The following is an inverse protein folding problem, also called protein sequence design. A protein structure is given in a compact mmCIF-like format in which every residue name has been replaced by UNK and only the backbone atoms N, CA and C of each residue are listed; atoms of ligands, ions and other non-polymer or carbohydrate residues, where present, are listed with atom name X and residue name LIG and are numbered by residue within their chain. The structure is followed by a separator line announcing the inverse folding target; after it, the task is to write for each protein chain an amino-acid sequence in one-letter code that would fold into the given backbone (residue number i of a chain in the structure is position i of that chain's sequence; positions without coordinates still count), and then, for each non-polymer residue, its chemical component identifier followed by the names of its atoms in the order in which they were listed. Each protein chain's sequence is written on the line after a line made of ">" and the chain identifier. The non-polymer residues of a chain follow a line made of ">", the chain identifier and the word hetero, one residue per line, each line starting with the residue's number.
data_IF_186019412709
#
_entry.id   IF_186019412709
#
_cell.length_a   1.000
_cell.length_b   1.000
_cell.length_c   1.000
_cell.angle_alpha   90.00
_cell.angle_beta   90.00
_cell.angle_gamma   90.00
#
_symmetry.space_group_name_H-M   'P 1'
#
loop_
_entity.id
_entity.type
_entity.pdbx_description
1 polymer ?
#
# COMPACT_ATOMS: atom_id res chain seq x y z
N UNK A 1 -1.75 -3.27 6.08
CA UNK A 1 -0.87 -2.09 6.95
C UNK A 1 -1.50 -1.05 7.56
N UNK A 2 -2.35 -0.28 6.62
CA UNK A 2 -2.68 1.02 7.53
C UNK A 2 -3.70 0.34 8.75
N UNK A 3 -4.45 -0.11 8.87
CA UNK A 3 -4.92 -0.73 9.95
C UNK A 3 -3.90 -0.79 11.92
N UNK A 4 -2.73 -1.67 10.85
CA UNK A 4 -1.71 -1.31 12.33
C UNK A 4 -0.94 -0.16 12.15
N UNK A 5 -1.12 0.76 11.24
CA UNK A 5 -0.21 2.26 11.73
C UNK A 5 -1.39 3.13 12.54
N UNK A 6 -2.57 2.48 11.98
CA UNK A 6 -3.75 3.50 13.06
C UNK A 6 -3.89 2.87 14.15
N UNK A 7 -3.57 1.60 14.96
CA UNK A 7 -3.93 1.37 15.86
C UNK A 7 -2.70 1.63 16.75
N UNK A 8 -1.30 1.76 16.41
CA UNK A 8 -0.05 2.13 16.84
C UNK A 8 -0.05 3.85 17.15
N UNK A 9 -0.71 4.83 16.79
CA UNK A 9 -0.65 5.79 16.45
C UNK A 9 -1.57 5.81 17.67
N UNK A 10 -2.80 5.26 17.82
CA UNK A 10 -4.15 5.47 18.92
C UNK A 10 -4.08 4.99 19.92
N UNK A 11 -3.19 3.68 20.24
CA UNK A 11 -3.18 2.97 21.07
C UNK A 11 -1.46 3.32 21.84
N UNK A 12 -0.52 3.58 20.94
CA UNK A 12 0.81 3.44 20.97
C UNK A 12 1.46 4.18 21.99
N UNK A 13 0.71 4.86 22.49
CA UNK A 13 1.10 6.36 23.39
C UNK A 13 2.09 5.88 24.78
N UNK A 14 1.39 4.30 25.24
CA UNK A 14 2.10 4.02 26.74
C UNK A 14 3.38 3.10 26.32
N UNK A 15 3.26 2.79 24.95
CA UNK A 15 4.82 2.10 24.56
C UNK A 15 6.17 3.43 24.00
N UNK A 16 5.70 4.47 23.21
CA UNK A 16 6.18 5.12 22.42
C UNK A 16 5.18 6.92 22.97
N UNK A 17 6.06 7.51 23.25
CA UNK A 17 6.09 8.82 23.69
C UNK A 17 5.23 9.62 21.95
N UNK A 18 4.59 10.10 22.08
CA UNK A 18 3.77 11.03 20.97
C UNK A 18 4.59 9.91 19.23
N UNK A 19 4.20 9.17 19.51
CA UNK A 19 4.40 8.27 17.99
C UNK A 19 2.81 8.75 17.28
N UNK A 20 3.55 9.42 15.94
CA UNK A 20 2.53 9.48 15.43
C UNK A 20 2.58 9.07 13.68
N UNK A 21 1.36 8.93 12.90
CA UNK A 21 1.60 8.13 11.89
C UNK A 21 2.00 8.98 10.73
N UNK A 22 3.85 7.96 9.98
CA UNK A 22 4.54 8.43 9.29
C UNK A 22 4.20 8.40 8.06
N UNK A 23 3.63 6.68 7.48
CA UNK A 23 3.32 6.42 6.48
C UNK A 23 3.33 4.58 6.89
N UNK A 24 2.80 3.60 5.32
CA UNK A 24 3.22 1.94 5.21
C UNK A 24 4.03 1.96 3.86
N UNK A 25 5.27 1.30 4.20
CA UNK A 25 6.17 0.64 3.53
C UNK A 25 5.84 -0.72 3.32
N UNK A 26 6.07 -0.94 2.28
CA UNK A 26 6.46 -2.43 1.92
C UNK A 26 7.88 -2.85 1.21
N UNK A 27 8.50 -3.31 1.30
CA UNK A 27 9.86 -3.99 1.35
C UNK A 27 9.47 -5.32 0.76
N UNK A 28 10.50 -5.68 -0.51
CA UNK A 28 10.11 -7.05 -1.56
C UNK A 28 11.82 -8.09 -0.56
N UNK A 29 11.11 -8.90 0.16
CA UNK A 29 12.42 -10.02 0.77
C UNK A 29 12.95 -10.59 -0.27
N UNK A 30 12.25 -10.39 -1.70
CA UNK A 30 13.19 -11.48 -2.33
C UNK A 30 12.96 -10.85 -3.75
N UNK A 31 13.30 -9.60 -3.90
CA UNK A 31 13.78 -8.90 -5.86
C UNK A 31 14.20 -9.97 -6.69
N UNK A 32 13.59 -9.90 -7.08
CA UNK A 32 14.34 -10.83 -8.80
C UNK A 32 15.40 -10.02 -9.08
N UNK A 33 16.88 -11.01 -9.67
CA UNK A 33 18.06 -9.99 -9.78
C UNK A 33 17.80 -9.63 -11.47
N UNK A 34 17.96 -8.38 -11.35
CA UNK A 34 18.08 -7.59 -12.52
C UNK A 34 18.53 -8.05 -13.92
N UNK A 35 18.38 -8.20 -15.02
CA UNK A 35 18.95 -8.69 -16.24
C UNK A 35 20.06 -8.00 -16.38
N UNK A 36 21.39 -7.80 -15.45
CA UNK A 36 22.38 -7.31 -16.04
C UNK A 36 23.52 -7.46 -17.17
N UNK A 37 24.18 -6.49 -18.10
CA UNK A 37 24.59 -7.08 -18.81
C UNK A 37 26.18 -7.47 -18.56
N UNK A 38 26.64 -8.95 -18.39
CA UNK A 38 27.90 -9.17 -17.95
C UNK A 38 28.80 -8.09 -18.43
N UNK A 39 29.40 -7.59 -17.36
CA UNK A 39 30.86 -6.73 -18.14
C UNK A 39 32.01 -7.41 -18.44
N UNK A 40 32.22 -6.89 -19.37
CA UNK A 40 33.23 -7.81 -20.79
C UNK A 40 35.08 -7.46 -20.01
N UNK A 41 34.82 -6.94 -18.92
CA UNK A 41 36.30 -6.77 -17.93
C UNK A 41 36.52 -7.46 -16.48
N UNK A 42 37.47 -7.95 -16.48
CA UNK A 42 37.83 -8.23 -15.13
C UNK A 42 37.95 -7.79 -13.83
N UNK A 43 37.85 -5.99 -13.92
CA UNK A 43 37.97 -5.21 -13.54
C UNK A 43 36.55 -5.12 -12.05
N UNK A 44 36.49 -5.73 -11.31
CA UNK A 44 34.97 -6.30 -10.62
C UNK A 44 34.54 -4.82 -9.72
N UNK A 45 33.84 -3.69 -10.64
CA UNK A 45 33.08 -2.79 -9.87
C UNK A 45 32.10 -3.48 -9.03
N UNK A 46 31.69 -2.75 -7.87
CA UNK A 46 31.52 -3.17 -6.41
C UNK A 46 30.31 -4.00 -6.53
N UNK A 47 29.89 -5.39 -6.34
CA UNK A 47 28.87 -5.53 -6.32
C UNK A 47 27.26 -4.47 -6.49
N UNK A 48 27.19 -4.66 -7.47
CA UNK A 48 26.21 -3.51 -7.94
C UNK A 48 25.15 -3.36 -6.59
N UNK A 49 24.86 -2.84 -5.86
CA UNK A 49 24.18 -2.66 -4.52
C UNK A 49 22.63 -3.20 -4.67
N UNK A 50 21.97 -4.36 -4.60
CA UNK A 50 20.69 -4.68 -4.15
C UNK A 50 19.70 -3.78 -4.18
N UNK A 51 19.23 -3.97 -5.70
CA UNK A 51 18.32 -2.45 -5.32
C UNK A 51 16.62 -3.07 -4.78
N UNK A 52 16.34 -2.58 -3.74
CA UNK A 52 15.06 -3.37 -2.77
C UNK A 52 14.05 -2.22 -3.00
N UNK A 53 13.31 -2.64 -4.37
CA UNK A 53 12.61 -1.40 -4.98
C UNK A 53 11.31 -1.07 -3.44
N UNK A 54 10.69 -0.47 -2.95
CA UNK A 54 9.44 0.47 -2.03
C UNK A 54 8.81 0.68 -2.35
N UNK A 55 7.49 0.39 -2.05
CA UNK A 55 6.20 0.23 -2.44
C UNK A 55 5.72 1.28 -1.14
N UNK A 56 4.80 2.12 -1.04
CA UNK A 56 3.96 2.23 0.20
C UNK A 56 2.82 4.14 0.08
N UNK A 57 3.05 4.39 1.00
CA UNK A 57 1.77 5.31 1.07
C UNK A 57 2.85 5.98 2.51
N UNK A 58 3.15 7.65 1.96
CA UNK A 58 3.71 8.42 3.44
C UNK A 58 3.10 9.42 3.66
N UNK A 59 3.10 10.41 4.72
CA UNK A 59 2.39 11.45 4.85
C UNK A 59 3.62 13.00 4.12
N UNK A 60 2.52 13.14 3.46
CA UNK A 60 3.09 14.80 2.94
C UNK A 60 3.89 15.86 3.70
N UNK A 61 5.40 14.98 4.05
CA UNK A 61 5.63 15.87 5.30
C UNK A 61 7.28 15.79 5.11
N UNK A 62 8.13 16.71 4.45
CA UNK A 62 9.51 16.33 4.20
C UNK A 62 10.50 15.92 5.10
N UNK A 63 10.08 16.34 6.59
CA UNK A 63 11.03 16.12 7.74
C UNK A 63 11.00 14.72 8.00
N UNK A 64 9.51 14.07 7.27
CA UNK A 64 9.31 12.18 7.44
C UNK A 64 10.10 11.68 6.21
N UNK A 65 10.25 12.06 5.12
CA UNK A 65 10.68 11.24 4.15
C UNK A 65 11.58 11.63 4.39
N UNK A 66 12.59 12.96 4.41
CA UNK A 66 14.21 12.89 4.48
C UNK A 66 14.86 12.60 5.76
N UNK A 67 14.23 12.35 6.83
CA UNK A 67 14.55 11.26 7.82
C UNK A 67 14.29 10.04 7.27
N UNK A 68 13.65 9.47 6.59
CA UNK A 68 13.77 7.99 6.30
C UNK A 68 14.73 8.05 5.13
N UNK A 69 14.63 8.62 4.19
CA UNK A 69 16.20 8.56 3.15
C UNK A 69 16.99 10.17 3.44
N UNK A 70 17.69 10.17 3.99
CA UNK A 70 19.27 11.35 4.22
C UNK A 70 18.96 12.02 3.06
N UNK A 71 19.58 11.09 2.04
CA UNK A 71 20.29 11.52 0.85
C UNK A 71 19.44 11.70 0.02
N UNK A 72 17.77 11.88 -0.52
CA UNK A 72 17.12 11.82 -1.03
C UNK A 72 17.03 10.52 -2.37
N UNK A 73 18.21 9.59 -2.08
CA UNK A 73 17.95 9.10 -2.78
C UNK A 73 17.02 7.99 -3.97
N UNK A 74 16.33 7.90 -2.97
CA UNK A 74 14.94 7.17 -3.25
C UNK A 74 15.01 5.53 -3.00
N UNK A 75 16.37 4.95 -2.21
CA UNK A 75 16.37 3.55 -2.19
C UNK A 75 15.97 3.37 -0.73
N UNK A 76 15.44 3.97 0.32
CA UNK A 76 14.83 4.18 1.53
C UNK A 76 13.09 4.46 1.30
N UNK A 77 13.06 5.34 0.80
CA UNK A 77 11.46 5.02 0.94
C UNK A 77 10.79 5.10 -0.55
N UNK A 78 9.75 5.13 -1.19
CA UNK A 78 8.80 4.83 -2.25
C UNK A 78 8.66 5.82 -2.98
N UNK A 79 10.10 6.90 -2.94
CA UNK A 79 9.81 8.41 -3.84
C UNK A 79 10.49 8.64 -4.48
N UNK A 80 10.36 9.00 -5.70
CA UNK A 80 11.61 9.37 -6.77
C UNK A 80 11.86 10.83 -6.74
N UNK A 81 13.07 11.16 -6.65
CA UNK A 81 13.55 12.52 -6.35
C UNK A 81 13.95 13.22 -7.81
N UNK A 82 13.64 14.59 -7.66
CA UNK A 82 14.62 15.07 -8.68
C UNK A 82 15.84 15.85 -8.75
N UNK A 83 16.95 14.76 -9.42
CA UNK A 83 18.44 15.26 -9.06
C UNK A 83 19.02 17.12 -9.61
N UNK A 84 17.53 17.93 -9.75
CA UNK A 84 17.67 19.61 -9.91
C UNK A 84 17.23 19.94 -8.61
N UNK A 85 16.19 19.59 -7.98
CA UNK A 85 15.49 20.00 -6.72
C UNK A 85 15.75 19.79 -5.31
N UNK A 86 16.46 18.25 -5.80
CA UNK A 86 16.32 17.38 -4.55
C UNK A 86 14.95 16.74 -3.87
N UNK A 87 13.83 17.57 -4.40
CA UNK A 87 12.61 17.27 -4.09
C UNK A 87 11.78 15.65 -4.85
N UNK A 88 10.67 15.41 -4.07
CA UNK A 88 10.12 14.23 -4.60
C UNK A 88 9.22 15.05 -6.17
N UNK A 89 9.08 14.22 -7.65
CA UNK A 89 8.83 14.37 -8.63
C UNK A 89 7.26 14.20 -8.13
N UNK A 90 6.57 15.51 -8.80
CA UNK A 90 5.34 15.70 -9.01
C UNK A 90 4.57 14.11 -9.14
N UNK A 91 5.14 13.37 -9.91
CA UNK A 91 4.22 12.44 -10.22
C UNK A 91 4.32 11.35 -8.96
N UNK A 92 5.56 11.06 -8.69
CA UNK A 92 5.80 10.17 -6.60
C UNK A 92 5.15 10.46 -6.09
N UNK A 93 5.33 11.91 -5.66
CA UNK A 93 4.57 12.69 -4.68
C UNK A 93 2.98 12.32 -4.87
N UNK A 94 2.18 12.70 -5.87
CA UNK A 94 0.87 12.76 -6.23
C UNK A 94 0.22 11.25 -5.78
N UNK A 95 1.02 9.69 -6.36
CA UNK A 95 1.10 8.62 -5.97
C UNK A 95 1.23 8.14 -4.75
N UNK A 96 2.24 8.34 -3.98
CA UNK A 96 2.18 8.12 -2.52
C UNK A 96 2.56 8.92 -1.68
N UNK A 97 2.38 10.28 -1.77
CA UNK A 97 2.25 10.99 -0.62
C UNK A 97 0.48 10.87 -0.59
N UNK A 98 0.45 11.18 0.60
CA UNK A 98 -0.97 11.94 1.35
C UNK A 98 -0.92 12.96 2.79
N UNK A 99 -1.63 14.06 2.42
CA UNK A 99 -1.35 15.04 3.52
C UNK A 99 -2.35 14.76 4.96
N UNK A 100 -2.00 15.22 5.94
CA UNK A 100 -2.82 14.53 7.31
C UNK A 100 -4.62 14.46 6.79
N UNK A 101 -5.13 15.33 6.32
CA UNK A 101 -6.21 15.01 6.40
C UNK A 101 -6.69 14.19 5.12
N UNK A 102 -6.16 13.32 4.45
CA UNK A 102 -6.24 12.33 3.51
C UNK A 102 -6.10 11.29 4.37
N UNK A 103 -5.07 11.07 5.30
CA UNK A 103 -4.44 10.08 6.34
C UNK A 103 -5.97 10.09 7.41
N UNK A 104 -6.70 10.90 7.32
CA UNK A 104 -7.83 11.01 8.51
C UNK A 104 -9.06 10.19 7.86
N UNK A 105 -8.79 11.06 6.36
CA UNK A 105 -10.12 10.35 5.61
C UNK A 105 -9.88 9.05 5.53
N UNK A 106 -8.42 8.54 4.96
CA UNK A 106 -8.36 6.57 4.91
C UNK A 106 -8.70 6.12 5.96
N UNK A 107 -8.09 6.58 7.27
CA UNK A 107 -9.00 5.74 8.61
C UNK A 107 -10.06 5.91 8.90
N UNK A 108 -10.67 6.74 8.68
CA UNK A 108 -12.36 6.96 9.00
C UNK A 108 -13.25 5.85 8.40
N UNK A 109 -12.97 6.12 7.26
CA UNK A 109 -13.04 4.99 5.65
C UNK A 109 -12.40 3.76 6.30
N UNK A 110 -11.29 3.45 6.93
CA UNK A 110 -11.33 2.09 7.19
C UNK A 110 -12.18 1.74 8.76
N UNK A 111 -12.10 2.49 9.76
CA UNK A 111 -13.12 2.13 10.60
C UNK A 111 -14.27 1.74 10.19
N UNK A 112 -14.96 2.69 9.42
CA UNK A 112 -16.30 2.74 8.68
C UNK A 112 -16.32 0.81 7.79
N UNK A 113 -15.45 0.84 7.03
CA UNK A 113 -15.40 -0.22 6.67
C UNK A 113 -15.45 -1.65 7.60
N UNK A 114 -14.62 -1.45 8.42
CA UNK A 114 -14.26 -2.52 9.55
C UNK A 114 -16.17 -2.71 10.47
N UNK A 115 -16.49 -1.77 10.92
CA UNK A 115 -18.26 -1.72 11.19
C UNK A 115 -19.10 -2.23 10.37
N UNK A 116 -19.04 -2.19 8.88
CA UNK A 116 -20.23 -2.78 8.18
C UNK A 116 -19.66 -3.95 7.97
N UNK A 117 -18.60 -4.40 7.89
CA UNK A 117 -18.07 -5.88 7.93
C UNK A 117 -18.93 -6.97 9.23
N UNK A 118 -18.52 -6.28 10.62
CA UNK A 118 -18.50 -6.46 11.79
C UNK A 118 -20.42 -6.69 11.44
N UNK A 119 -21.33 -5.31 10.98
CA UNK A 119 -23.08 -6.04 11.38
C UNK A 119 -23.10 -6.80 10.01
N UNK A 120 -22.15 -6.77 8.97
CA UNK A 120 -23.09 -7.69 8.13
C UNK A 120 -22.82 -9.17 8.46
N UNK A 121 -21.65 -9.86 9.26
CA UNK A 121 -21.39 -10.77 10.01
C UNK A 121 -22.71 -11.07 11.20
N UNK A 122 -22.94 -9.76 11.99
CA UNK A 122 -23.90 -10.13 13.05
C UNK A 122 -25.51 -10.26 12.16
N UNK A 123 -25.72 -9.92 10.95
CA UNK A 123 -26.74 -9.52 10.42
C UNK A 123 -27.39 -11.10 9.73
N UNK A 124 -26.05 -12.09 9.70
CA UNK A 124 -25.74 -13.09 8.90
C UNK A 124 -26.37 -13.24 6.99
N UNK A 125 -24.96 -11.74 6.86
CA UNK A 125 -25.20 -11.84 5.49
C UNK A 125 -23.63 -12.52 5.15
N UNK A 126 -24.25 -13.90 4.50
CA UNK A 126 -23.37 -15.08 4.20
C UNK A 126 -23.08 -15.19 2.90
N UNK A 127 -23.57 -14.92 2.02
CA UNK A 127 -24.14 -15.10 0.43
C UNK A 127 -22.68 -14.80 -0.12
N UNK A 128 -22.23 -15.91 -0.52
CA UNK A 128 -21.33 -16.53 -1.83
C UNK A 128 -21.60 -15.35 -3.22
N UNK A 129 -21.02 -13.72 -2.38
CA UNK A 129 -20.91 -12.75 -3.49
C UNK A 129 -19.71 -12.18 -3.67
N UNK A 130 -18.59 -13.14 -4.27
CA UNK A 130 -17.29 -12.80 -4.79
C UNK A 130 -17.13 -11.74 -5.64
N UNK A 131 -15.85 -10.60 -4.94
CA UNK A 131 -15.75 -9.18 -5.43
C UNK A 131 -14.78 -9.49 -7.16
N UNK A 132 -15.58 -9.10 -8.18
CA UNK A 132 -14.53 -9.82 -9.41
C UNK A 132 -14.31 -8.24 -10.13
N UNK A 133 -13.36 -8.02 -10.16
CA UNK A 133 -12.57 -6.60 -10.85
C UNK A 133 -12.78 -6.61 -12.13
N UNK A 134 -12.03 -7.89 -12.91
CA UNK A 134 -12.14 -8.36 -14.04
C UNK A 134 -12.39 -9.72 -14.49
N UNK A 135 -12.04 -10.20 -15.90
CA UNK A 135 -12.13 -11.63 -16.33
C UNK A 135 -10.59 -12.22 -16.25
N UNK A 136 -10.41 -12.85 -15.30
CA UNK A 136 -8.94 -13.06 -14.48
C UNK A 136 -8.67 -12.61 -13.46
N UNK A 137 -9.23 -12.33 -12.89
CA UNK A 137 -8.70 -11.67 -11.48
C UNK A 137 -10.06 -11.93 -10.17
N UNK A 138 -10.74 -13.24 -10.35
CA UNK A 138 -11.70 -13.60 -9.86
C UNK A 138 -11.02 -14.38 -8.15
N UNK A 139 -11.35 -13.74 -7.03
CA UNK A 139 -10.95 -13.88 -5.48
C UNK A 139 -10.94 -16.09 -5.73
N UNK A 140 -12.14 -16.87 -6.47
CA UNK A 140 -12.96 -17.87 -6.91
C UNK A 140 -11.17 -18.69 -7.34
N UNK A 141 -10.58 -18.19 -7.57
CA UNK A 141 -9.22 -18.67 -8.09
C UNK A 141 -8.14 -19.41 -7.32
N UNK A 142 -8.49 -18.72 -5.63
CA UNK A 142 -7.43 -19.10 -4.93
C UNK A 142 -8.46 -19.57 -3.07
N UNK A 143 -9.87 -20.13 -3.70
CA UNK A 143 -10.71 -19.83 -2.61
C UNK A 143 -10.48 -21.12 -2.55
N UNK A 144 -10.63 -21.88 -1.50
CA UNK A 144 -10.27 -23.08 -0.96
C UNK A 144 -11.85 -23.97 -0.90
N UNK A 145 -13.00 -22.61 -0.47
CA UNK A 145 -14.30 -23.09 -0.06
C UNK A 145 -14.97 -23.18 -1.96
N UNK A 146 -14.78 -23.25 -2.94
CA UNK A 146 -15.19 -22.81 -3.91
C UNK A 146 -16.20 -24.50 -4.17
N UNK A 147 -15.57 -25.43 -3.73
CA UNK A 147 -16.43 -26.53 -3.78
C UNK A 147 -17.88 -26.66 -3.08
N UNK A 148 -17.52 -25.86 -2.18
CA UNK A 148 -18.80 -25.85 -0.67
C UNK A 148 -19.91 -24.56 -1.40
N UNK A 149 -19.56 -23.64 -1.23
CA UNK A 149 -19.89 -21.85 -1.54
C UNK A 149 -21.25 -22.29 -2.82
N UNK A 150 -21.31 -23.03 -3.22
CA UNK A 150 -22.02 -23.58 -4.63
C UNK A 150 -22.43 -22.16 -5.72
N UNK A 151 -21.20 -21.22 -5.68
CA UNK A 151 -20.87 -19.98 -6.83
C UNK A 151 -20.98 -20.74 -7.88
N UNK A 152 -21.71 -20.08 -8.91
CA UNK A 152 -21.91 -20.14 -10.23
C UNK A 152 -21.14 -18.84 -11.11
N UNK A 153 -19.90 -19.04 -11.48
CA UNK A 153 -19.35 -17.80 -11.83
C UNK A 153 -20.01 -16.96 -13.14
N UNK A 154 -20.73 -15.58 -12.84
CA UNK A 154 -20.85 -14.65 -13.57
C UNK A 154 -22.55 -14.75 -12.96
N UNK A 155 -22.64 -15.22 -11.52
CA UNK A 155 -24.46 -15.10 -11.09
C UNK A 155 -23.71 -14.52 -9.24
N UNK A 156 -24.12 -13.24 -9.37
CA UNK A 156 -24.35 -12.48 -7.95
C UNK A 156 -22.77 -11.92 -8.42
N UNK A 157 -22.19 -11.76 -8.70
CA UNK A 157 -20.71 -11.62 -8.57
C UNK A 157 -20.67 -9.60 -8.07
N UNK A 158 -19.77 -9.48 -7.58
CA UNK A 158 -20.05 -7.70 -6.80
C UNK A 158 -18.86 -7.45 -7.85
N UNK A 159 -19.23 -5.87 -8.56
CA UNK A 159 -18.08 -5.10 -9.02
C UNK A 159 -17.56 -4.62 -8.26
N UNK A 160 -16.13 -3.88 -8.21
CA UNK A 160 -15.70 -2.72 -7.84
C UNK A 160 -16.32 -1.60 -8.11
N UNK A 161 -17.19 -0.99 -6.99
CA UNK A 161 -17.68 0.62 -7.33
C UNK A 161 -15.86 1.57 -7.88
N UNK A 162 -16.70 2.37 -8.94
CA UNK A 162 -15.61 2.77 -8.82
C UNK A 162 -16.49 4.41 -8.60
N UNK A 163 -15.72 5.07 -7.28
CA UNK A 163 -15.25 6.42 -7.12
C UNK A 163 -14.29 6.67 -7.93
N UNK A 164 -14.09 8.29 -8.34
CA UNK A 164 -13.22 8.71 -8.94
C UNK A 164 -12.22 8.70 -8.16
N UNK A 165 -12.37 9.23 -6.95
CA UNK A 165 -11.24 9.15 -5.80
C UNK A 165 -11.96 8.86 -4.59
N UNK A 166 -11.92 7.60 -3.81
CA UNK A 166 -12.55 7.35 -2.40
C UNK A 166 -12.03 8.66 -1.56
N UNK A 167 -11.00 8.69 -1.12
CA UNK A 167 -9.99 10.02 -0.24
C UNK A 167 -9.70 11.08 -1.14
N UNK A 168 -10.71 11.70 -2.13
CA UNK A 168 -10.19 12.95 -2.44
C UNK A 168 -11.03 13.84 -1.60
N UNK A 169 -10.49 15.16 -1.97
CA UNK A 169 -11.31 16.69 -0.83
C UNK A 169 -12.63 16.43 -2.25
N UNK A 170 -13.47 16.74 -1.32
CA UNK A 170 -14.75 16.42 -1.70
C UNK A 170 -14.57 17.98 -2.13
#
# INVERSE_FOLDING_TARGET
>A
MLLYLFTLERNGGHLFSQGTAAGVEYLWADPAPENIIRPETDDAEPLQAQNYPLEGLLLDEPSIYHAMDTRGTGAFVPLSFSAKTGEPTAQSAKARLADREKFNRIRDHLDGMLTDMAKNLYSGEIDAAPLVPNAGKSPCLWCEYRTVCRHADGEGERTPLKPDDPFGAE
#
